data_IF_289187167029
#
_entry.id   IF_289187167029
#
_cell.length_a   1.000
_cell.length_b   1.000
_cell.length_c   1.000
_cell.angle_alpha   90.00
_cell.angle_beta   90.00
_cell.angle_gamma   90.00
#
_symmetry.space_group_name_H-M   'P 1'
#
loop_
_entity.id
_entity.type
_entity.pdbx_description
1 polymer ?
#
# COMPACT_ATOMS: atom_id res chain seq x y z
N UNK A 1 -0.12 -19.77 5.49
CA UNK A 1 0.00 -18.25 4.79
C UNK A 1 -0.09 -17.95 3.42
N UNK A 2 -1.35 -17.53 3.11
CA UNK A 2 -1.38 -16.60 1.59
C UNK A 2 -0.93 -15.55 1.59
N UNK A 3 0.04 -15.63 0.20
CA UNK A 3 0.73 -14.25 0.02
C UNK A 3 -0.39 -13.81 -1.64
N UNK A 4 -0.79 -12.37 -1.56
CA UNK A 4 -1.20 -12.04 -2.73
C UNK A 4 -0.23 -10.91 -3.10
N UNK A 5 0.03 -11.38 -4.53
CA UNK A 5 0.74 -10.80 -5.48
C UNK A 5 0.14 -9.89 -6.92
N UNK A 6 0.13 -9.06 -7.06
CA UNK A 6 -0.04 -8.19 -8.55
C UNK A 6 0.81 -8.79 -9.71
N UNK A 7 0.25 -9.64 -10.16
CA UNK A 7 0.34 -10.55 -11.54
C UNK A 7 0.46 -9.41 -12.31
N UNK A 8 1.35 -9.14 -12.82
CA UNK A 8 1.83 -7.98 -14.42
C UNK A 8 2.44 -8.73 -15.56
N UNK A 9 1.26 -9.33 -16.02
CA UNK A 9 1.85 -10.19 -17.36
C UNK A 9 1.69 -9.20 -18.15
N UNK A 10 2.96 -8.78 -19.10
CA UNK A 10 3.27 -8.25 -19.97
C UNK A 10 3.28 -8.98 -21.45
N UNK A 11 2.18 -8.49 -22.53
CA UNK A 11 1.86 -9.31 -23.59
C UNK A 11 2.36 -7.62 -24.43
N UNK A 12 2.93 -8.03 -25.03
CA UNK A 12 4.10 -7.06 -25.72
C UNK A 12 2.63 -6.78 -27.31
N UNK A 13 3.09 -6.16 -28.04
CA UNK A 13 1.78 -5.28 -28.58
C UNK A 13 1.15 -5.50 -29.45
N UNK A 14 -0.39 -5.64 -29.84
CA UNK A 14 -1.07 -5.76 -31.12
C UNK A 14 -2.37 -5.14 -30.96
N UNK A 15 -2.38 -4.16 -30.97
CA UNK A 15 -3.87 -2.84 -31.17
C UNK A 15 -4.52 -2.96 -29.56
N UNK A 16 -4.34 -1.08 -29.52
CA UNK A 16 -5.38 -0.44 -28.97
C UNK A 16 -6.53 -1.28 -27.90
N UNK A 17 -6.17 -2.07 -27.03
CA UNK A 17 -6.89 -1.77 -25.12
C UNK A 17 -5.77 -1.39 -24.89
N UNK A 18 -6.73 -0.96 -23.62
CA UNK A 18 -6.33 0.01 -22.34
C UNK A 18 -5.90 -1.53 -21.10
N UNK A 19 -4.13 -1.22 -20.76
CA UNK A 19 -3.65 -2.57 -20.12
C UNK A 19 -4.57 -2.36 -19.04
N UNK A 20 -5.61 -3.90 -19.54
CA UNK A 20 -6.39 -4.52 -17.77
C UNK A 20 -5.83 -4.93 -16.85
N UNK A 21 -5.11 -3.93 -16.02
CA UNK A 21 -4.72 -4.76 -14.57
C UNK A 21 -5.69 -5.53 -13.75
N UNK A 22 -5.45 -6.69 -13.32
CA UNK A 22 -6.35 -7.39 -12.31
C UNK A 22 -5.26 -7.83 -11.31
N UNK A 23 -6.12 -7.46 -9.88
CA UNK A 23 -5.37 -8.38 -8.57
C UNK A 23 -5.04 -10.12 -8.65
N UNK A 24 -4.46 -10.51 -8.37
CA UNK A 24 -4.22 -12.14 -8.20
C UNK A 24 -4.01 -12.29 -6.74
N UNK A 25 -4.20 -13.22 -6.25
CA UNK A 25 -4.38 -14.21 -5.07
C UNK A 25 -3.58 -15.85 -5.47
N UNK A 26 -2.56 -16.22 -4.72
CA UNK A 26 -2.21 -16.96 -5.17
C UNK A 26 -2.26 -17.92 -3.56
N UNK A 27 -2.75 -18.49 -3.40
CA UNK A 27 -3.11 -20.18 -2.22
C UNK A 27 -1.65 -20.68 -2.17
N UNK A 28 -0.87 -20.93 -1.37
CA UNK A 28 -0.05 -21.65 -1.60
C UNK A 28 -0.59 -23.08 -0.85
N UNK A 29 -1.75 -23.60 -0.41
CA UNK A 29 -2.47 -24.50 0.36
C UNK A 29 -2.73 -25.48 -0.53
N UNK A 30 -3.26 -25.05 -1.93
CA UNK A 30 -3.79 -25.57 -2.68
C UNK A 30 -3.50 -25.41 -4.39
N UNK A 31 -2.65 -24.51 -4.24
CA UNK A 31 -2.05 -24.19 -5.65
C UNK A 31 -2.97 -23.06 -6.87
N UNK A 32 -4.00 -23.06 -6.30
CA UNK A 32 -4.72 -21.98 -6.67
C UNK A 32 -4.56 -20.43 -7.05
N UNK A 33 -5.28 -20.11 -8.02
CA UNK A 33 -4.67 -18.56 -8.27
C UNK A 33 -6.32 -18.09 -8.33
N UNK A 34 -6.80 -17.12 -7.92
CA UNK A 34 -8.02 -16.28 -7.59
C UNK A 34 -7.64 -15.17 -8.45
N UNK A 35 -8.69 -14.25 -9.30
CA UNK A 35 -8.96 -13.05 -9.77
C UNK A 35 -9.75 -12.30 -9.67
N UNK A 36 -9.62 -10.87 -8.77
CA UNK A 36 -10.14 -9.83 -8.79
C UNK A 36 -10.05 -8.51 -9.84
N UNK A 37 -10.77 -7.64 -9.57
CA UNK A 37 -11.21 -6.43 -10.32
C UNK A 37 -10.43 -6.43 -11.75
N UNK A 38 -11.45 -7.20 -12.60
CA UNK A 38 -11.44 -7.12 -13.86
C UNK A 38 -11.66 -5.53 -14.56
N UNK A 39 -10.50 -5.39 -15.36
CA UNK A 39 -10.94 -3.82 -15.65
C UNK A 39 -11.06 -2.43 -14.50
N UNK A 40 -10.70 -3.05 -13.15
CA UNK A 40 -10.37 -2.08 -11.91
C UNK A 40 -9.23 -0.73 -12.23
N UNK A 41 -9.47 0.19 -11.57
CA UNK A 41 -8.92 1.17 -11.86
C UNK A 41 -7.42 1.30 -11.25
N UNK A 42 -6.66 0.36 -11.40
CA UNK A 42 -5.14 -0.11 -10.59
C UNK A 42 -4.32 0.64 -11.62
N UNK A 43 -3.06 2.04 -10.81
CA UNK A 43 -2.57 2.11 -11.80
C UNK A 43 -1.24 1.10 -12.23
N UNK A 44 -0.65 1.21 -13.12
CA UNK A 44 0.45 0.67 -13.92
C UNK A 44 1.70 0.74 -12.54
N UNK A 45 1.91 -0.53 -12.72
CA UNK A 45 3.25 -0.42 -11.62
C UNK A 45 3.00 0.22 -9.88
N UNK A 46 1.63 0.01 -9.94
CA UNK A 46 1.27 0.50 -8.46
C UNK A 46 2.05 -0.64 -7.08
N UNK A 47 2.50 -0.01 -6.28
CA UNK A 47 2.93 -0.96 -5.02
C UNK A 47 1.37 -1.23 -4.59
N UNK A 48 1.52 -2.49 -3.63
CA UNK A 48 0.68 -3.17 -2.72
C UNK A 48 1.19 -2.89 -1.24
N UNK A 49 -0.15 -2.68 -0.82
CA UNK A 49 -0.01 -3.04 0.83
C UNK A 49 -1.29 -3.72 1.11
N UNK A 50 -1.39 -4.84 1.86
CA UNK A 50 -1.72 -5.49 2.46
C UNK A 50 -2.31 -6.11 3.85
N UNK A 51 -3.18 -6.50 4.54
CA UNK A 51 -3.31 -6.45 6.40
C UNK A 51 -4.77 -7.54 6.34
N UNK A 52 -4.88 -7.89 7.30
CA UNK A 52 -5.81 -8.91 7.76
C UNK A 52 -6.51 -8.11 9.08
N UNK A 53 -7.73 -8.23 9.57
CA UNK A 53 -8.60 -7.97 10.26
C UNK A 53 -9.35 -9.08 10.76
N UNK A 54 -8.65 -9.64 12.12
CA UNK A 54 -8.78 -10.70 12.67
C UNK A 54 -10.59 -11.45 13.17
N UNK A 55 -11.01 -10.30 13.50
CA UNK A 55 -12.42 -9.83 13.53
C UNK A 55 -13.61 -10.21 12.92
N UNK A 56 -13.20 -10.38 11.64
CA UNK A 56 -14.07 -10.39 10.60
C UNK A 56 -13.77 -11.63 9.61
N UNK A 57 -12.21 -12.34 9.50
CA UNK A 57 -11.42 -13.27 9.03
C UNK A 57 -11.44 -12.04 7.90
N UNK A 58 -11.07 -11.03 7.52
CA UNK A 58 -11.18 -10.11 6.37
C UNK A 58 -9.98 -9.78 5.76
N UNK A 59 -9.59 -9.71 4.33
CA UNK A 59 -8.27 -9.48 3.85
C UNK A 59 -8.81 -8.34 2.91
N UNK A 60 -7.41 -7.42 2.80
CA UNK A 60 -7.82 -6.24 2.63
C UNK A 60 -6.47 -6.57 1.35
N UNK A 61 -6.42 -5.12 0.41
CA UNK A 61 -5.55 -5.00 -0.36
C UNK A 61 -5.11 -3.12 -0.50
N UNK A 62 -4.37 -2.50 -0.08
CA UNK A 62 -4.25 -1.28 -0.71
C UNK A 62 -3.54 -1.04 -2.00
N UNK A 63 -3.60 -0.38 -3.46
CA UNK A 63 -3.40 -0.08 -4.34
C UNK A 63 -3.91 1.54 -4.23
N UNK A 64 -3.30 1.99 -5.71
CA UNK A 64 -2.90 3.52 -6.25
C UNK A 64 -3.75 3.10 -7.30
N UNK A 65 -5.01 4.28 -7.28
CA UNK A 65 -5.79 3.77 -8.45
C UNK A 65 -4.86 4.96 -9.62
N UNK A 66 -5.26 4.91 -10.77
CA UNK A 66 -4.59 4.98 -12.00
C UNK A 66 -5.14 6.78 -12.49
N UNK A 67 -6.38 6.99 -11.93
CA UNK A 67 -6.84 8.48 -12.81
C UNK A 67 -6.52 9.50 -12.00
N UNK A 68 -6.78 9.36 -10.60
CA UNK A 68 -6.02 10.74 -9.77
C UNK A 68 -5.17 10.54 -9.29
N UNK A 69 -4.38 9.18 -9.35
CA UNK A 69 -3.01 8.39 -7.78
C UNK A 69 -3.43 8.38 -6.11
N UNK A 70 -4.85 8.74 -6.14
CA UNK A 70 -4.96 8.31 -5.02
C UNK A 70 -5.13 6.93 -4.46
N UNK A 71 -5.01 6.32 -2.81
CA UNK A 71 -4.90 5.37 -2.32
C UNK A 71 -6.37 4.68 -1.98
N UNK A 72 -6.49 3.68 -2.35
CA UNK A 72 -7.65 2.50 -2.41
C UNK A 72 -7.42 1.17 -1.61
N UNK A 73 -8.71 0.95 -1.12
CA UNK A 73 -8.97 -0.58 -0.36
C UNK A 73 -9.71 -1.27 -0.65
N UNK A 74 -9.58 -2.26 -1.44
CA UNK A 74 -10.23 -3.61 -2.21
C UNK A 74 -10.48 -4.51 -1.06
N UNK A 75 -11.35 -4.75 -0.59
CA UNK A 75 -12.15 -6.29 0.24
C UNK A 75 -12.14 -7.43 -0.56
N UNK A 76 -11.27 -7.79 -0.07
CA UNK A 76 -11.58 -9.80 -0.33
C UNK A 76 -12.39 -10.74 -0.72
N UNK A 77 -13.18 -9.90 0.69
CA UNK A 77 -14.84 -10.81 1.00
C UNK A 77 -16.06 -10.19 0.32
N UNK A 78 -15.91 -8.65 0.47
CA UNK A 78 -17.11 -8.14 0.11
C UNK A 78 -16.41 -7.65 -1.35
N UNK A 79 -15.73 -7.83 -1.90
CA UNK A 79 -15.05 -7.60 -3.75
C UNK A 79 -15.79 -6.01 -3.91
N UNK A 80 -15.62 -4.95 -2.68
CA UNK A 80 -16.02 -3.45 -2.83
C UNK A 80 -14.78 -2.88 -2.86
N UNK A 81 -14.05 -1.73 -3.20
CA UNK A 81 -13.17 -1.30 -2.95
C UNK A 81 -13.93 0.44 -2.88
N UNK A 82 -13.08 1.07 -1.88
CA UNK A 82 -13.52 1.95 -0.58
C UNK A 82 -12.04 2.80 -0.84
N UNK A 83 -12.30 4.11 -1.05
CA UNK A 83 -11.28 5.14 -1.79
C UNK A 83 -10.89 5.88 -0.37
N UNK A 84 -9.17 5.78 -0.40
CA UNK A 84 -8.56 6.09 0.86
C UNK A 84 -8.14 7.89 0.49
N UNK A 85 -9.65 8.74 0.47
CA UNK A 85 -9.84 10.13 0.08
C UNK A 85 -8.60 11.22 1.09
N UNK A 86 -8.89 10.78 1.69
CA UNK A 86 -7.10 11.84 2.45
C UNK A 86 -5.82 11.42 2.22
N UNK A 87 -5.57 10.51 0.63
CA UNK A 87 -3.99 9.85 0.34
C UNK A 87 -4.29 10.93 -1.08
N UNK A 88 -4.99 11.91 -1.87
CA UNK A 88 -4.81 12.77 -2.23
C UNK A 88 -3.72 13.33 -2.93
N UNK A 89 -2.52 13.48 -2.26
CA UNK A 89 -1.08 13.79 -1.88
C UNK A 89 -0.52 13.08 -2.11
N UNK A 90 -0.43 11.54 -2.31
CA UNK A 90 0.44 10.28 -2.88
C UNK A 90 1.17 10.98 -4.17
N UNK A 91 2.41 10.58 -4.11
CA UNK A 91 3.29 10.67 -5.44
C UNK A 91 2.75 9.44 -5.89
N UNK A 92 2.79 9.32 -7.34
CA UNK A 92 2.54 8.09 -8.66
C UNK A 92 3.57 7.17 -8.39
N UNK A 93 3.12 6.30 -8.51
CA UNK A 93 4.04 4.93 -7.95
C UNK A 93 4.50 4.98 -6.51
N UNK A 94 3.68 5.44 -5.68
CA UNK A 94 3.99 5.57 -3.91
C UNK A 94 4.28 4.03 -3.34
N UNK A 95 5.08 3.78 -2.96
CA UNK A 95 5.23 2.71 -1.75
C UNK A 95 4.48 2.68 -0.55
N UNK A 96 3.67 1.84 -0.70
CA UNK A 96 2.54 1.32 0.04
C UNK A 96 2.75 0.32 1.35
N UNK A 97 2.81 0.64 2.73
CA UNK A 97 2.92 -0.41 3.32
C UNK A 97 2.06 -0.65 4.30
N UNK A 98 1.26 -1.41 5.06
CA UNK A 98 0.18 -1.44 6.27
C UNK A 98 0.37 -2.78 6.90
N UNK A 99 0.27 -2.18 8.43
CA UNK A 99 0.33 -3.04 9.55
C UNK A 99 -1.22 -2.60 10.08
N UNK A 100 -1.28 -3.71 10.79
CA UNK A 100 -2.59 -3.57 11.64
C UNK A 100 -2.51 -3.80 13.43
N UNK A 101 -2.73 -3.29 14.17
CA UNK A 101 -2.68 -3.40 15.48
C UNK A 101 -3.91 -3.11 16.49
N UNK A 102 -4.44 -3.91 17.48
CA UNK A 102 -5.74 -3.81 17.82
C UNK A 102 -7.13 -3.72 17.16
N UNK A 103 -7.28 -4.22 15.78
CA UNK A 103 -8.28 -3.91 15.12
C UNK A 103 -7.80 -2.43 14.31
N UNK A 104 -6.84 -2.06 14.58
CA UNK A 104 -6.35 -0.51 14.03
C UNK A 104 -5.15 -0.66 13.08
N UNK A 105 -5.93 -0.45 11.32
CA UNK A 105 -5.05 -0.57 10.51
C UNK A 105 -3.99 0.68 10.29
N UNK A 106 -2.66 1.08 10.07
CA UNK A 106 -1.91 2.18 10.04
C UNK A 106 -1.39 1.88 8.29
N UNK A 107 -1.73 2.79 7.55
CA UNK A 107 -1.53 3.24 6.20
C UNK A 107 0.13 4.15 5.83
N UNK A 108 1.34 3.78 5.24
CA UNK A 108 2.05 4.42 5.57
C UNK A 108 2.39 4.70 3.70
N UNK A 109 2.68 5.86 3.23
CA UNK A 109 2.82 6.09 2.17
C UNK A 109 3.70 6.77 1.86
N UNK A 110 4.30 7.79 0.42
CA UNK A 110 5.30 8.64 0.31
C UNK A 110 3.83 9.82 -0.47
N UNK A 111 4.29 11.15 0.09
CA UNK A 111 3.32 12.03 -0.62
C UNK A 111 4.54 12.77 -1.93
N UNK A 112 3.79 13.81 -2.68
CA UNK A 112 4.70 14.06 -3.52
C UNK A 112 5.66 15.49 -3.20
N UNK A 113 6.16 15.14 -2.08
CA UNK A 113 7.47 16.16 -1.86
C UNK A 113 8.32 15.19 -1.04
N UNK A 114 8.12 13.78 -1.46
CA UNK A 114 8.58 12.37 -0.69
C UNK A 114 8.26 12.35 0.71
N UNK A 115 8.07 12.95 1.49
CA UNK A 115 7.06 13.17 2.87
C UNK A 115 6.07 11.65 3.15
N UNK A 116 6.82 10.91 4.29
CA UNK A 116 6.28 9.88 4.76
C UNK A 116 4.65 10.45 5.48
N UNK A 117 3.76 9.73 5.02
CA UNK A 117 2.86 9.89 5.17
C UNK A 117 2.21 8.79 6.19
N UNK A 118 0.99 8.93 6.97
CA UNK A 118 0.47 7.63 7.76
C UNK A 118 -1.10 8.34 7.82
N UNK A 119 -2.29 7.24 7.34
CA UNK A 119 -3.54 7.28 7.35
C UNK A 119 -3.85 6.17 8.29
N UNK A 120 -4.66 6.58 9.25
CA UNK A 120 -4.90 5.30 10.36
C UNK A 120 -6.84 5.11 9.71
N UNK A 121 -7.02 3.50 9.80
CA UNK A 121 -8.26 3.45 9.87
C UNK A 121 -8.81 2.93 11.01
N UNK A 122 -9.72 3.20 11.52
CA UNK A 122 -10.36 2.38 13.08
C UNK A 122 -12.05 2.71 13.19
N UNK A 123 -12.57 1.87 13.48
CA UNK A 123 -13.64 1.75 13.56
C UNK A 123 -14.17 1.62 12.27
N UNK A 124 -13.82 0.98 11.08
CA UNK A 124 -14.26 0.75 9.93
C UNK A 124 -14.06 2.03 9.04
N UNK A 125 -13.45 3.14 9.27
CA UNK A 125 -13.23 4.23 8.69
C UNK A 125 -11.52 4.78 8.46
N UNK A 126 -10.96 5.09 7.39
CA UNK A 126 -9.85 6.04 7.25
C UNK A 126 -10.13 7.45 7.98
N UNK A 127 -8.76 7.72 8.64
CA UNK A 127 -8.75 8.74 8.83
C UNK A 127 -8.06 9.83 7.95
N UNK A 128 -7.83 10.97 8.45
CA UNK A 128 -6.59 12.48 8.12
C UNK A 128 -5.47 11.60 7.60
N UNK A 129 -4.36 12.02 6.57
CA UNK A 129 -3.25 11.67 6.67
C UNK A 129 -2.58 12.79 7.49
N UNK A 130 -1.78 12.33 7.63
CA UNK A 130 -0.66 13.11 8.58
C UNK A 130 1.23 12.62 8.43
N UNK A 131 1.84 13.84 8.16
CA UNK A 131 3.55 13.46 7.71
C UNK A 131 3.58 13.07 9.66
N UNK A 132 4.66 11.83 9.36
CA UNK A 132 4.90 11.26 10.67
C UNK A 132 6.60 12.09 10.94
N UNK A 133 6.67 12.36 11.62
CA UNK A 133 7.72 13.48 12.17
C UNK A 133 8.90 12.65 12.21
N UNK A 134 9.88 13.55 11.72
CA UNK A 134 11.17 13.28 11.87
C UNK A 134 11.91 12.45 10.85
N UNK A 135 11.07 11.78 9.89
CA UNK A 135 11.51 11.20 8.59
C UNK A 135 11.91 11.64 7.67
N UNK A 136 13.25 11.29 7.34
CA UNK A 136 13.89 11.80 6.46
C UNK A 136 12.84 11.22 5.16
N UNK A 137 12.88 12.33 3.95
CA UNK A 137 12.19 12.27 2.68
C UNK A 137 12.52 10.60 2.02
N UNK A 138 11.35 9.84 2.17
CA UNK A 138 11.57 8.59 0.58
C UNK A 138 12.05 8.32 -0.52
N UNK A 139 12.90 7.69 -0.95
CA UNK A 139 13.74 7.51 -1.88
C UNK A 139 12.60 7.35 -3.12
N UNK A 140 13.41 6.67 -3.74
CA UNK A 140 12.59 5.83 -5.39
C UNK A 140 12.61 3.81 -4.84
N UNK A 141 12.22 4.10 -3.67
CA UNK A 141 12.44 2.70 -3.67
C UNK A 141 10.69 2.12 -2.11
N UNK A 142 11.12 0.93 -2.14
CA UNK A 142 9.73 0.17 -1.09
C UNK A 142 10.11 0.96 0.49
N UNK A 143 9.09 1.13 0.89
CA UNK A 143 8.46 0.85 2.32
C UNK A 143 8.03 -0.20 2.93
N UNK A 144 8.49 -0.64 4.06
CA UNK A 144 8.35 -1.85 4.89
C UNK A 144 7.59 -1.32 6.25
N UNK A 145 6.54 -1.86 7.29
CA UNK A 145 5.88 -1.38 7.97
C UNK A 145 5.87 -3.00 8.88
N UNK A 146 6.89 -2.84 10.59
CA UNK A 146 6.15 -3.97 11.11
C UNK A 146 5.43 -3.29 12.47
N UNK A 147 4.74 -4.15 13.49
CA UNK A 147 3.83 -3.38 14.79
C UNK A 147 4.62 -4.66 15.50
N UNK A 148 5.58 -4.02 16.67
CA UNK A 148 5.91 -4.52 17.75
C UNK A 148 5.69 -3.66 18.98
N UNK A 149 6.00 -3.99 19.99
CA UNK A 149 5.81 -3.95 21.67
C UNK A 149 4.68 -2.16 21.58
N UNK A 150 3.71 -2.10 20.34
CA UNK A 150 3.01 -1.08 21.06
C UNK A 150 3.55 0.20 19.77
N UNK A 151 4.75 -0.30 18.98
CA UNK A 151 4.82 1.06 18.02
C UNK A 151 4.98 0.08 16.71
N UNK A 152 5.24 0.98 15.63
CA UNK A 152 4.86 1.10 14.06
C UNK A 152 6.57 1.47 13.85
N UNK A 153 7.39 0.05 13.63
CA UNK A 153 8.86 0.09 12.77
C UNK A 153 8.24 0.62 11.76
N UNK A 154 8.97 1.40 11.01
CA UNK A 154 8.78 1.79 9.76
C UNK A 154 10.30 2.02 8.47
N UNK A 155 10.37 1.21 8.01
CA UNK A 155 12.03 0.76 7.25
C UNK A 155 11.38 1.39 5.94
N UNK A 156 12.65 2.27 5.39
CA UNK A 156 13.03 2.62 4.03
C UNK A 156 14.25 3.18 3.48
N UNK A 157 14.46 3.43 2.47
CA UNK A 157 15.99 3.90 1.81
C UNK A 157 15.25 5.77 1.85
N UNK A 158 16.15 6.49 2.51
CA UNK A 158 15.80 7.84 2.34
C UNK A 158 16.66 8.33 1.18
N UNK A 159 15.57 9.78 0.69
CA UNK A 159 16.04 10.45 -0.79
C UNK A 159 17.30 10.81 -0.41
N UNK A 160 18.44 11.19 -1.37
CA UNK A 160 19.58 11.88 -1.39
C UNK A 160 19.58 13.00 -1.57
N UNK A 161 19.70 13.42 -0.68
CA UNK A 161 19.13 15.25 -0.98
C UNK A 161 20.64 15.80 -0.21
N UNK A 162 21.95 14.82 0.19
CA UNK A 162 23.16 15.13 0.25
C UNK A 162 24.08 13.56 0.41
N UNK A 163 25.34 14.04 -0.02
CA UNK A 163 25.96 12.98 -0.34
C UNK A 163 26.43 11.79 1.11
N UNK A 164 26.24 12.61 2.39
CA UNK A 164 26.72 11.84 4.01
C UNK A 164 25.15 10.91 4.33
N UNK A 165 24.03 11.67 3.69
CA UNK A 165 22.68 11.13 4.19
C UNK A 165 21.99 9.32 3.58
N UNK A 166 23.29 8.75 2.88
CA UNK A 166 22.52 7.76 2.28
C UNK A 166 22.18 6.58 3.69
N UNK A 167 21.28 6.17 3.72
CA UNK A 167 20.61 5.57 5.09
C UNK A 167 19.78 4.57 4.59
N UNK A 168 19.67 3.36 5.14
CA UNK A 168 18.93 2.50 5.39
C UNK A 168 18.11 3.26 7.20
N UNK A 169 16.43 4.16 6.67
CA UNK A 169 15.76 4.70 7.37
C UNK A 169 14.99 3.98 8.73
N UNK A 170 14.95 3.87 9.55
CA UNK A 170 14.10 3.49 10.78
C UNK A 170 13.36 4.28 11.40
N UNK A 171 12.41 4.19 11.19
CA UNK A 171 11.68 5.08 12.05
C UNK A 171 10.36 4.60 13.22
N UNK A 172 10.63 4.74 14.42
CA UNK A 172 10.20 3.78 15.41
C UNK A 172 8.79 5.10 16.00
N UNK A 173 7.50 5.09 15.79
CA UNK A 173 6.10 5.64 15.84
C UNK A 173 5.55 4.72 16.59
N UNK A 174 4.60 5.59 17.46
CA UNK A 174 4.41 5.30 18.50
C UNK A 174 2.27 4.98 18.21
N UNK A 175 1.98 3.96 18.41
CA UNK A 175 0.68 3.49 18.12
C UNK A 175 -0.24 4.36 18.98
#
# INVERSE_FOLDING_TARGET
MDWINADFSHLQPYSGTKDKVKLKEFSFSNGNVASYMDGGDVALNSSLGAWYEPASDERFVVYQEAKNGRLKEFSLIDRTTHDIVSTSDAKAGTPIAVTNYQGTAYLYYADKLDNVRRVTKSSGQWGSSQIVRDSPPVGDNQIAVVTANGFNHIFYLARDDTVDSRGFSHIIERI
#
